data_IF_454469019939
#
_entry.id   IF_454469019939
#
_cell.length_a   1.000
_cell.length_b   1.000
_cell.length_c   1.000
_cell.angle_alpha   90.00
_cell.angle_beta   90.00
_cell.angle_gamma   90.00
#
_symmetry.space_group_name_H-M   'P 1'
#
loop_
_entity.id
_entity.type
_entity.pdbx_description
1 polymer ?
#
# COMPACT_ATOMS: atom_id res chain seq x y z
N UNK A 1 14.96 16.20 -41.71
CA UNK A 1 13.77 16.33 -41.82
C UNK A 1 12.95 14.97 -42.01
N UNK A 2 12.06 14.33 -41.66
CA UNK A 2 11.24 13.37 -42.78
C UNK A 2 9.91 13.20 -41.81
N UNK A 3 8.62 14.11 -42.43
CA UNK A 3 7.51 14.11 -41.79
C UNK A 3 6.96 12.74 -42.50
N UNK A 4 6.57 11.88 -41.08
CA UNK A 4 5.87 10.49 -41.13
C UNK A 4 4.51 10.84 -41.22
N UNK A 5 3.70 11.09 -42.85
CA UNK A 5 2.33 11.42 -42.52
C UNK A 5 1.44 9.96 -42.44
N UNK A 6 0.88 9.45 -41.09
CA UNK A 6 0.01 8.49 -41.02
C UNK A 6 -1.52 8.88 -41.19
N UNK A 7 -1.76 9.11 -42.63
CA UNK A 7 -3.77 9.53 -42.77
C UNK A 7 -3.96 7.69 -42.89
N UNK A 8 -5.02 7.62 -41.82
CA UNK A 8 -6.23 6.55 -41.61
C UNK A 8 -6.48 6.17 -40.62
N UNK A 9 -5.89 6.16 -40.00
CA UNK A 9 -6.45 5.43 -38.58
C UNK A 9 -6.76 6.66 -37.08
N UNK A 10 -7.26 7.26 -37.56
CA UNK A 10 -7.46 8.50 -36.69
C UNK A 10 -8.71 9.31 -36.51
N UNK A 11 -10.27 8.18 -36.45
CA UNK A 11 -11.21 8.49 -36.62
C UNK A 11 -12.11 7.33 -35.41
N UNK A 12 -12.52 7.91 -34.37
CA UNK A 12 -13.16 6.96 -33.50
C UNK A 12 -14.40 6.44 -33.72
N UNK A 13 -14.61 5.33 -33.41
CA UNK A 13 -16.21 4.43 -34.44
C UNK A 13 -17.59 5.35 -33.57
N UNK A 14 -17.44 6.53 -32.61
CA UNK A 14 -18.14 7.15 -31.82
C UNK A 14 -18.19 8.57 -32.30
N UNK A 15 -18.93 9.34 -31.98
CA UNK A 15 -18.92 10.63 -32.20
C UNK A 15 -18.04 11.61 -31.08
N UNK A 16 -17.01 12.32 -31.55
CA UNK A 16 -16.43 13.04 -30.21
C UNK A 16 -17.17 14.67 -30.16
N UNK A 17 -17.95 15.10 -31.13
CA UNK A 17 -18.04 16.62 -31.01
C UNK A 17 -19.39 16.12 -30.39
N UNK A 18 -20.34 14.86 -30.01
CA UNK A 18 -21.46 14.39 -29.34
C UNK A 18 -20.96 14.65 -27.52
N UNK A 19 -19.41 14.34 -27.09
CA UNK A 19 -18.81 14.70 -26.30
C UNK A 19 -18.29 15.94 -25.79
N UNK A 20 -18.31 16.62 -26.78
CA UNK A 20 -17.48 18.61 -26.47
C UNK A 20 -16.58 18.18 -26.55
N UNK A 21 -15.43 17.80 -27.40
CA UNK A 21 -14.16 17.37 -27.65
C UNK A 21 -14.34 17.29 -28.80
N UNK A 22 -13.15 18.46 -28.95
CA UNK A 22 -12.39 18.51 -31.12
C UNK A 22 -11.32 17.97 -30.69
N UNK A 23 -11.26 17.69 -32.32
CA UNK A 23 -9.32 17.14 -32.76
C UNK A 23 -8.46 17.98 -31.99
N UNK A 24 -8.53 18.90 -31.86
CA UNK A 24 -7.73 20.28 -31.91
C UNK A 24 -7.68 20.26 -29.60
N UNK A 25 -8.56 19.84 -29.53
CA UNK A 25 -8.55 19.72 -27.98
C UNK A 25 -8.39 18.42 -27.48
N UNK A 26 -7.71 17.60 -27.79
CA UNK A 26 -7.64 16.39 -27.34
C UNK A 26 -6.55 16.06 -26.09
N UNK A 27 -6.98 15.62 -24.82
CA UNK A 27 -6.33 15.23 -23.58
C UNK A 27 -4.46 15.07 -24.30
N UNK A 28 -3.55 14.80 -23.36
CA UNK A 28 -2.12 14.67 -23.69
C UNK A 28 -2.30 13.11 -24.13
N UNK A 29 -1.76 11.89 -24.63
CA UNK A 29 -1.67 10.93 -24.62
C UNK A 29 -0.72 10.31 -23.19
N UNK A 30 -1.32 9.89 -22.66
CA UNK A 30 -0.31 9.56 -20.99
C UNK A 30 0.30 8.39 -21.30
N UNK A 31 2.09 8.81 -21.27
CA UNK A 31 3.26 8.04 -21.56
C UNK A 31 3.49 6.67 -20.90
N UNK A 32 2.63 6.54 -19.57
CA UNK A 32 2.41 5.41 -18.74
C UNK A 32 2.02 4.91 -17.43
N UNK A 33 1.93 4.24 -16.91
CA UNK A 33 1.09 4.12 -15.59
C UNK A 33 1.33 5.36 -14.77
N UNK A 34 -0.03 5.98 -14.05
CA UNK A 34 0.21 6.43 -12.48
C UNK A 34 1.04 5.57 -12.13
N UNK A 35 1.83 6.59 -11.09
CA UNK A 35 2.78 6.48 -9.93
C UNK A 35 2.12 6.02 -8.72
N UNK A 36 2.08 4.40 -8.65
CA UNK A 36 0.94 3.58 -7.25
C UNK A 36 1.31 4.76 -6.09
N UNK A 37 1.97 5.54 -5.99
CA UNK A 37 1.96 6.32 -4.61
C UNK A 37 1.99 7.71 -5.09
N UNK A 38 0.51 8.55 -5.60
CA UNK A 38 0.72 10.23 -5.86
C UNK A 38 1.40 10.76 -4.84
N UNK A 39 1.92 11.90 -5.33
CA UNK A 39 2.58 12.79 -4.35
C UNK A 39 1.50 14.01 -3.42
N UNK A 40 1.63 13.72 -2.21
CA UNK A 40 0.77 14.48 -1.82
C UNK A 40 0.89 16.07 -1.54
N UNK A 41 0.34 17.15 -1.32
CA UNK A 41 0.91 18.63 -1.10
C UNK A 41 1.30 18.70 0.53
N UNK A 42 0.35 17.69 1.12
CA UNK A 42 0.42 17.46 3.04
C UNK A 42 1.09 16.96 3.27
N UNK A 43 1.57 16.91 4.40
CA UNK A 43 2.16 15.73 5.09
C UNK A 43 1.31 15.56 6.55
N UNK A 44 1.47 14.36 7.21
CA UNK A 44 0.82 14.55 8.52
C UNK A 44 1.23 14.98 9.42
N UNK A 45 1.11 15.76 10.83
CA UNK A 45 1.23 16.48 11.61
C UNK A 45 2.19 15.55 12.50
N UNK A 46 3.45 15.92 12.69
CA UNK A 46 4.58 15.31 13.65
C UNK A 46 3.76 15.04 14.84
N UNK A 47 4.57 13.98 15.97
CA UNK A 47 3.98 13.02 16.73
C UNK A 47 4.09 14.36 18.51
N UNK A 48 3.26 14.04 18.55
CA UNK A 48 3.55 15.04 20.52
C UNK A 48 4.80 14.38 21.07
N UNK A 49 5.29 15.62 21.40
CA UNK A 49 6.53 15.24 21.89
C UNK A 49 6.73 15.33 24.09
N UNK A 50 7.27 14.94 25.06
CA UNK A 50 7.38 15.38 25.84
C UNK A 50 7.09 14.19 26.75
N UNK A 51 7.67 14.17 28.44
CA UNK A 51 7.90 13.19 29.35
C UNK A 51 6.69 12.53 29.18
N UNK A 52 5.16 13.13 28.94
CA UNK A 52 4.09 12.32 29.54
C UNK A 52 4.16 11.53 28.53
N UNK A 53 4.05 11.70 26.89
CA UNK A 53 3.31 11.20 25.72
C UNK A 53 4.97 9.69 25.78
N UNK A 54 6.10 10.30 26.24
CA UNK A 54 7.31 9.07 26.46
C UNK A 54 6.86 8.05 27.25
N UNK A 55 6.55 8.34 28.64
CA UNK A 55 6.35 7.47 29.78
C UNK A 55 4.63 6.80 29.31
N UNK A 56 3.83 7.73 28.77
CA UNK A 56 2.96 6.69 28.44
C UNK A 56 3.18 5.78 27.18
N UNK A 57 4.44 5.90 26.18
CA UNK A 57 4.67 5.37 25.17
C UNK A 57 5.41 4.20 26.08
N UNK A 58 6.31 3.81 26.81
CA UNK A 58 6.93 2.94 27.16
C UNK A 58 6.07 2.40 28.70
N UNK A 59 5.33 2.54 29.23
CA UNK A 59 4.11 2.04 29.82
C UNK A 59 2.91 1.03 28.63
N UNK A 60 2.96 1.37 27.47
CA UNK A 60 1.62 0.83 26.81
C UNK A 60 2.88 -0.38 26.08
N UNK A 61 4.46 -0.41 25.82
CA UNK A 61 4.79 -1.59 25.70
C UNK A 61 5.30 -2.38 26.55
N UNK A 62 4.92 -2.17 28.14
CA UNK A 62 5.45 -2.55 29.01
C UNK A 62 4.01 -3.25 29.37
N UNK A 63 3.20 -3.04 28.81
CA UNK A 63 1.74 -3.54 29.24
C UNK A 63 1.66 -5.02 28.05
N UNK A 64 2.03 -4.67 27.07
CA UNK A 64 2.11 -5.31 25.56
C UNK A 64 2.98 -6.71 26.51
N UNK A 65 4.10 -6.50 26.77
CA UNK A 65 4.86 -7.52 27.09
C UNK A 65 4.11 -8.55 28.15
N UNK A 66 3.55 -7.57 29.39
CA UNK A 66 3.29 -8.63 30.04
C UNK A 66 1.84 -9.29 30.03
N UNK A 67 0.85 -8.91 29.41
CA UNK A 67 -0.31 -9.53 28.64
C UNK A 67 -0.15 -10.86 28.12
N UNK A 68 1.00 -10.70 27.79
CA UNK A 68 0.96 -12.10 26.92
C UNK A 68 1.58 -13.62 28.04
N UNK A 69 2.12 -12.91 29.31
CA UNK A 69 2.24 -13.89 29.92
C UNK A 69 0.75 -14.26 31.31
N UNK A 70 -0.06 -13.14 30.98
CA UNK A 70 -1.55 -13.38 31.63
C UNK A 70 -1.94 -14.78 31.02
N UNK A 71 -2.74 -15.55 31.98
CA UNK A 71 -3.50 -16.70 31.69
C UNK A 71 -4.40 -15.98 30.90
N UNK A 72 -4.69 -14.68 30.33
CA UNK A 72 -5.62 -14.61 29.64
C UNK A 72 -5.37 -14.91 28.07
N UNK A 73 -4.10 -14.61 27.91
CA UNK A 73 -3.43 -14.67 26.82
C UNK A 73 -3.67 -16.21 26.49
N UNK A 74 -4.56 -16.40 25.64
CA UNK A 74 -4.91 -18.19 25.15
C UNK A 74 -4.06 -18.04 23.83
N UNK A 75 -3.42 -19.40 23.60
CA UNK A 75 -2.09 -19.40 22.16
C UNK A 75 -3.11 -20.70 21.43
N UNK A 76 -3.28 -20.30 20.31
CA UNK A 76 -3.71 -21.01 19.81
C UNK A 76 -3.01 -22.63 19.63
N UNK A 77 -4.17 -23.48 19.67
CA UNK A 77 -3.73 -25.17 20.25
C UNK A 77 -2.51 -25.46 18.99
N UNK A 78 -1.41 -25.90 19.75
CA UNK A 78 0.27 -26.32 18.86
C UNK A 78 -0.58 -27.74 18.22
N UNK A 79 -0.88 -27.57 16.69
CA UNK A 79 -1.10 -29.11 16.18
C UNK A 79 -0.71 -30.30 16.98
N UNK A 80 -1.35 -31.20 16.88
CA UNK A 80 -1.22 -32.20 17.22
C UNK A 80 -0.61 -32.73 15.50
N UNK A 81 0.73 -33.22 15.40
CA UNK A 81 1.24 -33.85 13.92
C UNK A 81 0.19 -34.72 13.07
N UNK A 82 -0.79 -34.62 12.59
CA UNK A 82 -1.51 -35.09 11.58
C UNK A 82 -2.35 -33.77 11.04
N UNK A 83 -1.84 -33.94 9.93
CA UNK A 83 -2.33 -33.73 8.68
C UNK A 83 -3.39 -32.30 8.21
N UNK A 84 -3.07 -31.00 8.81
CA UNK A 84 -4.38 -30.04 8.70
C UNK A 84 -3.70 -28.41 8.86
N UNK A 85 -2.04 -28.66 8.92
CA UNK A 85 -1.56 -27.49 9.10
C UNK A 85 -1.01 -26.67 7.56
N UNK A 86 -0.97 -27.62 6.17
CA UNK A 86 -0.41 -27.19 5.80
C UNK A 86 -0.59 -25.78 4.73
N UNK A 87 -1.80 -25.53 4.95
CA UNK A 87 -2.10 -24.23 3.83
C UNK A 87 -1.94 -23.29 4.81
N UNK A 88 -1.93 -22.33 6.24
CA UNK A 88 -1.73 -21.32 6.74
C UNK A 88 -0.09 -20.89 7.37
N UNK A 89 0.60 -22.34 7.53
CA UNK A 89 2.21 -22.15 7.62
C UNK A 89 3.12 -21.59 6.12
N UNK A 90 2.26 -21.83 5.17
CA UNK A 90 3.17 -21.82 4.36
C UNK A 90 2.76 -20.17 3.89
N UNK A 91 1.59 -19.34 4.01
CA UNK A 91 1.56 -17.88 4.13
C UNK A 91 2.51 -17.16 4.69
N UNK A 92 2.93 -17.68 6.12
CA UNK A 92 3.98 -16.71 6.80
C UNK A 92 5.48 -16.92 7.33
N UNK A 93 5.85 -18.20 6.35
CA UNK A 93 7.07 -18.93 5.97
C UNK A 93 7.81 -17.93 4.97
N UNK A 94 7.13 -17.30 4.33
CA UNK A 94 7.79 -16.50 2.69
C UNK A 94 7.80 -14.96 3.10
N UNK A 95 7.17 -14.44 4.58
CA UNK A 95 7.82 -13.23 4.74
C UNK A 95 8.65 -12.65 5.09
N UNK A 96 9.48 -11.71 4.84
CA UNK A 96 10.54 -10.96 5.02
C UNK A 96 10.37 -10.09 6.15
N UNK A 97 11.49 -10.90 7.24
CA UNK A 97 11.44 -10.77 8.75
C UNK A 97 12.20 -9.79 9.16
N UNK A 98 12.47 -8.65 8.27
CA UNK A 98 13.79 -7.43 8.43
C UNK A 98 13.44 -6.01 7.97
N UNK A 99 12.27 -5.73 9.04
CA UNK A 99 12.26 -3.97 8.74
C UNK A 99 12.69 -3.69 10.15
N UNK A 100 13.37 -3.76 10.56
CA UNK A 100 13.55 -3.05 11.86
C UNK A 100 14.83 -2.41 11.99
N UNK A 101 15.15 -1.68 10.89
CA UNK A 101 16.81 -1.16 11.05
C UNK A 101 16.54 -0.02 10.76
N UNK A 102 17.03 0.80 11.85
CA UNK A 102 17.76 2.03 11.82
C UNK A 102 17.94 3.38 10.62
N UNK A 103 17.02 4.31 10.14
CA UNK A 103 17.54 5.23 9.95
C UNK A 103 16.17 6.53 9.64
#
# INVERSE_FOLDING_TARGET
MARGKGRGIAAFTFNIEALGLSRASMPETQRGPQPMFPQVEFKPVPLKAGEDEDYMLALKQEIRGKMKGLPFHIKPPSGKNGERDNAMGLFFKGWPRTLNASA
#
